data_IF_775386431841
#
_entry.id   IF_775386431841
#
_cell.length_a   1.000
_cell.length_b   1.000
_cell.length_c   1.000
_cell.angle_alpha   90.00
_cell.angle_beta   90.00
_cell.angle_gamma   90.00
#
_symmetry.space_group_name_H-M   'P 1'
#
loop_
_entity.id
_entity.type
_entity.pdbx_description
1 polymer ?
#
# COMPACT_ATOMS: atom_id res chain seq x y z
N UNK A 1 33.46 -58.15 11.70
CA UNK A 1 32.88 -57.27 10.00
C UNK A 1 31.49 -56.44 10.40
N UNK A 2 30.53 -57.08 11.75
CA UNK A 2 28.79 -56.99 11.62
C UNK A 2 29.26 -55.29 12.47
N UNK A 3 29.98 -54.75 13.45
CA UNK A 3 30.64 -54.36 14.36
C UNK A 3 31.41 -52.90 13.54
N UNK A 4 31.98 -53.01 12.65
CA UNK A 4 32.77 -52.20 12.13
C UNK A 4 31.62 -51.47 10.76
N UNK A 5 30.81 -52.04 10.38
CA UNK A 5 29.86 -51.93 9.62
C UNK A 5 28.82 -51.02 10.13
N UNK A 6 28.74 -50.85 11.02
CA UNK A 6 27.79 -49.97 12.07
C UNK A 6 28.23 -49.10 12.53
N UNK A 7 29.59 -48.67 12.73
CA UNK A 7 30.54 -47.23 12.93
C UNK A 7 30.27 -46.56 11.48
N UNK A 8 30.75 -46.91 10.65
CA UNK A 8 30.65 -46.07 9.40
C UNK A 8 29.54 -45.57 8.99
N UNK A 9 28.46 -46.60 9.39
CA UNK A 9 26.70 -46.07 9.17
C UNK A 9 26.72 -44.69 10.12
N UNK A 10 26.96 -45.18 11.25
CA UNK A 10 26.88 -43.61 12.75
C UNK A 10 27.91 -42.44 12.24
N UNK A 11 29.08 -42.65 11.43
CA UNK A 11 29.73 -41.61 11.61
C UNK A 11 29.15 -40.73 10.64
N UNK A 12 29.19 -41.84 8.93
CA UNK A 12 28.44 -40.93 7.88
C UNK A 12 26.80 -40.45 8.57
N UNK A 13 26.01 -40.40 9.38
CA UNK A 13 25.04 -39.85 9.73
C UNK A 13 25.40 -38.72 10.47
N UNK A 14 25.93 -38.57 11.15
CA UNK A 14 26.69 -37.51 12.18
C UNK A 14 27.60 -36.49 11.11
N UNK A 15 28.03 -36.69 10.05
CA UNK A 15 28.79 -35.72 8.75
C UNK A 15 27.71 -35.27 8.04
N UNK A 16 26.29 -35.34 8.09
CA UNK A 16 25.48 -34.95 7.59
C UNK A 16 24.50 -33.65 7.90
N UNK A 17 24.21 -34.62 9.19
CA UNK A 17 24.07 -32.91 9.59
C UNK A 17 24.90 -31.73 10.11
N UNK A 18 26.25 -31.41 9.99
CA UNK A 18 26.88 -30.33 10.34
C UNK A 18 27.10 -29.38 8.68
N UNK A 19 26.51 -29.91 7.22
CA UNK A 19 26.24 -29.38 6.09
C UNK A 19 25.46 -28.93 5.84
N UNK A 20 24.21 -27.93 7.33
CA UNK A 20 23.41 -27.20 6.79
C UNK A 20 23.69 -25.93 7.76
N UNK A 21 25.03 -25.91 8.55
CA UNK A 21 24.87 -24.70 9.54
C UNK A 21 25.52 -23.66 8.51
N UNK A 22 25.68 -23.66 7.37
CA UNK A 22 26.68 -22.35 6.35
C UNK A 22 25.14 -21.86 4.97
N UNK A 23 24.08 -22.68 5.35
CA UNK A 23 23.12 -22.19 4.55
C UNK A 23 22.49 -20.48 4.75
N UNK A 24 22.76 -20.45 5.84
CA UNK A 24 21.87 -18.82 6.12
C UNK A 24 23.13 -17.90 5.42
N UNK A 25 24.76 -18.58 5.78
CA UNK A 25 25.72 -17.40 5.41
C UNK A 25 26.08 -17.54 3.85
N UNK A 26 25.44 -18.26 3.07
CA UNK A 26 25.50 -18.82 1.54
C UNK A 26 24.54 -18.41 0.97
N UNK A 27 23.29 -18.02 1.75
CA UNK A 27 22.32 -17.20 1.38
C UNK A 27 22.04 -15.82 1.50
N UNK A 28 22.91 -15.97 2.30
CA UNK A 28 23.26 -14.11 2.32
C UNK A 28 23.84 -13.19 1.06
N UNK A 29 22.80 -12.96 0.18
CA UNK A 29 23.76 -11.55 -0.66
C UNK A 29 24.60 -10.85 -0.49
N UNK A 30 25.58 -10.89 -0.20
CA UNK A 30 26.75 -9.75 0.38
C UNK A 30 26.19 -8.73 -0.65
N UNK A 31 25.97 -8.52 -1.26
CA UNK A 31 25.95 -7.06 -2.43
C UNK A 31 24.32 -6.37 -1.68
N UNK A 32 23.53 -7.17 -1.57
CA UNK A 32 22.26 -6.76 -0.79
C UNK A 32 22.28 -5.46 0.15
N UNK A 33 21.48 -4.24 0.05
CA UNK A 33 21.87 -3.55 1.02
C UNK A 33 20.77 -4.08 1.70
N UNK A 34 21.46 -4.01 3.44
CA UNK A 34 20.75 -4.49 4.29
C UNK A 34 19.44 -3.55 4.81
N UNK A 35 18.73 -3.83 5.24
CA UNK A 35 17.30 -2.78 5.72
C UNK A 35 17.10 -1.79 6.45
N UNK A 36 18.57 -1.83 6.95
CA UNK A 36 19.07 -0.51 7.90
C UNK A 36 18.78 0.71 6.71
N UNK A 37 19.60 0.46 5.43
CA UNK A 37 20.05 1.54 4.42
C UNK A 37 18.33 1.96 3.41
N UNK A 38 17.56 0.91 3.58
CA UNK A 38 16.03 1.08 3.15
C UNK A 38 14.90 2.03 3.45
N UNK A 39 15.40 3.19 3.02
CA UNK A 39 14.37 4.55 3.19
C UNK A 39 12.93 4.24 3.00
N UNK A 40 12.08 4.26 4.09
CA UNK A 40 10.36 3.86 3.84
C UNK A 40 9.79 4.54 2.92
N UNK A 41 10.53 5.81 2.03
CA UNK A 41 10.24 6.46 0.96
C UNK A 41 10.27 5.89 -0.41
N UNK A 42 11.06 4.56 -0.19
CA UNK A 42 11.23 3.64 -1.31
C UNK A 42 10.60 2.92 -1.79
N UNK A 43 9.67 2.36 -0.55
CA UNK A 43 8.66 1.69 -1.09
C UNK A 43 7.08 1.96 -0.73
N UNK A 44 7.09 3.25 -0.39
CA UNK A 44 6.07 4.56 -1.02
C UNK A 44 5.91 4.78 -2.10
N UNK A 45 7.24 5.47 -2.63
CA UNK A 45 7.32 5.18 -4.28
C UNK A 45 6.90 4.04 -5.27
N UNK A 46 7.83 3.07 -4.83
CA UNK A 46 7.23 2.02 -5.67
C UNK A 46 5.94 1.86 -5.55
N UNK A 47 5.06 1.57 -4.36
CA UNK A 47 3.56 1.37 -4.14
C UNK A 47 2.55 2.96 -4.86
N UNK A 48 2.99 3.74 -4.99
CA UNK A 48 2.72 5.08 -5.71
C UNK A 48 3.01 4.92 -7.38
N UNK A 49 4.26 4.28 -8.19
CA UNK A 49 4.30 4.11 -8.93
C UNK A 49 3.97 2.75 -10.06
N UNK A 50 3.47 1.54 -8.99
CA UNK A 50 3.03 0.62 -9.51
C UNK A 50 1.44 0.66 -9.62
N UNK A 51 0.87 1.46 -8.62
CA UNK A 51 -0.84 1.61 -8.82
C UNK A 51 -0.70 3.21 -10.11
N UNK A 52 0.39 3.37 -10.94
CA UNK A 52 0.05 4.26 -12.08
C UNK A 52 -0.06 2.94 -13.10
N UNK A 53 -1.32 2.98 -13.28
CA UNK A 53 -1.63 1.71 -14.49
C UNK A 53 -0.37 2.16 -15.91
N UNK A 54 -0.13 0.89 -15.81
CA UNK A 54 0.82 0.39 -17.40
C UNK A 54 -0.04 0.95 -18.31
N UNK A 55 -0.19 1.16 -19.56
CA UNK A 55 -0.68 1.56 -20.70
C UNK A 55 -1.80 -0.14 -21.27
N UNK A 56 -1.30 -0.99 -20.85
CA UNK A 56 -1.94 -2.38 -21.17
C UNK A 56 -2.83 -2.49 -20.00
N UNK A 57 -2.68 -2.38 -18.52
CA UNK A 57 -3.37 -2.20 -17.58
C UNK A 57 -4.59 -1.39 -17.70
N UNK A 58 -4.21 0.18 -17.86
CA UNK A 58 -5.42 1.20 -18.67
C UNK A 58 -6.00 1.09 -19.44
N UNK A 59 -5.43 0.25 -20.72
CA UNK A 59 -6.62 0.46 -21.75
C UNK A 59 -7.55 -0.60 -20.87
N UNK A 60 -7.23 -1.61 -20.56
CA UNK A 60 -8.37 -2.53 -20.15
C UNK A 60 -9.08 -2.32 -18.71
N UNK A 61 -8.88 -1.82 -18.15
CA UNK A 61 -9.59 -0.97 -16.70
C UNK A 61 -10.52 -0.24 -17.15
N UNK A 62 -9.67 0.92 -17.63
CA UNK A 62 -10.43 2.50 -17.87
C UNK A 62 -11.50 2.75 -19.44
N UNK A 63 -10.61 2.01 -20.37
CA UNK A 63 -11.27 2.26 -21.49
C UNK A 63 -12.30 0.81 -21.81
N UNK A 64 -11.78 -0.04 -21.33
CA UNK A 64 -13.11 -1.44 -21.67
C UNK A 64 -13.75 -1.02 -20.79
N UNK A 65 -13.52 -1.50 -19.82
CA UNK A 65 -14.57 -1.35 -18.07
C UNK A 65 -15.46 -0.38 -17.90
N UNK A 66 -14.55 0.71 -17.23
CA UNK A 66 -15.13 1.91 -16.73
C UNK A 66 -15.66 2.84 -17.44
N UNK A 67 -15.04 3.21 -18.96
CA UNK A 67 -15.60 3.91 -19.98
C UNK A 67 -17.09 3.22 -20.42
N UNK A 68 -17.30 2.01 -20.71
CA UNK A 68 -18.30 1.23 -20.94
C UNK A 68 -19.58 1.37 -19.72
N UNK A 69 -18.98 0.94 -18.64
CA UNK A 69 -19.59 1.18 -17.14
C UNK A 69 -20.98 2.26 -17.11
N UNK A 70 -19.95 3.23 -17.30
CA UNK A 70 -19.90 5.39 -16.99
C UNK A 70 -20.46 5.00 -18.79
N UNK A 71 -20.58 4.73 -19.64
CA UNK A 71 -21.79 4.92 -20.86
C UNK A 71 -21.07 5.82 -21.39
N UNK A 72 -19.64 6.07 -21.58
CA UNK A 72 -18.68 7.06 -22.19
C UNK A 72 -18.46 6.77 -23.97
N UNK A 73 -18.51 5.14 -23.85
CA UNK A 73 -18.12 4.57 -24.89
C UNK A 73 -19.06 3.10 -25.23
N UNK A 74 -19.22 2.93 -26.59
CA UNK A 74 -19.87 1.67 -26.62
C UNK A 74 -18.85 0.54 -26.65
N UNK A 75 -20.09 -0.69 -26.61
CA UNK A 75 -19.54 -1.85 -26.00
C UNK A 75 -18.41 -2.47 -27.40
N UNK A 76 -17.34 -2.68 -27.03
CA UNK A 76 -16.63 -3.28 -28.36
C UNK A 76 -16.87 -5.10 -28.59
N UNK A 77 -17.66 -5.24 -29.29
CA UNK A 77 -18.13 -6.73 -29.59
C UNK A 77 -17.33 -7.69 -29.32
N UNK A 78 -16.40 -7.80 -29.03
CA UNK A 78 -14.98 -9.05 -29.22
C UNK A 78 -14.68 -9.30 -28.20
N UNK A 79 -15.47 -8.02 -26.63
CA UNK A 79 -14.42 -8.04 -25.56
C UNK A 79 -15.66 -8.22 -24.58
N UNK A 80 -16.03 -8.98 -23.85
CA UNK A 80 -17.55 -8.80 -22.86
C UNK A 80 -17.05 -7.69 -21.74
N UNK A 81 -17.54 -6.65 -22.19
CA UNK A 81 -17.11 -5.16 -21.86
C UNK A 81 -17.86 -4.66 -20.68
N UNK A 82 -17.99 -4.21 -19.35
CA UNK A 82 -19.05 -4.09 -18.87
C UNK A 82 -20.18 -5.05 -18.11
N UNK A 83 -19.74 -6.35 -18.65
CA UNK A 83 -20.37 -7.28 -18.07
C UNK A 83 -19.89 -7.65 -16.69
N UNK A 84 -20.41 -8.48 -16.18
CA UNK A 84 -19.59 -8.95 -15.13
C UNK A 84 -19.13 -10.16 -14.59
N UNK A 85 -18.44 -10.80 -15.54
CA UNK A 85 -17.40 -11.94 -16.30
C UNK A 85 -16.23 -11.69 -17.00
N UNK A 86 -15.42 -10.25 -16.16
CA UNK A 86 -14.24 -10.00 -17.34
C UNK A 86 -12.90 -10.43 -16.38
N UNK A 87 -12.83 -11.53 -16.48
CA UNK A 87 -11.10 -11.69 -16.26
C UNK A 87 -10.24 -11.36 -16.73
N UNK A 88 -10.39 -10.55 -18.35
CA UNK A 88 -9.10 -9.87 -18.82
C UNK A 88 -8.79 -8.33 -18.16
N UNK A 89 -9.71 -7.95 -17.43
CA UNK A 89 -9.58 -6.70 -16.57
C UNK A 89 -9.07 -7.23 -15.17
N UNK A 90 -9.50 -8.02 -14.40
CA UNK A 90 -9.62 -8.47 -12.90
C UNK A 90 -7.84 -9.20 -12.73
N UNK A 91 -7.50 -9.63 -14.22
CA UNK A 91 -5.96 -10.43 -14.14
C UNK A 91 -4.92 -9.82 -14.48
N UNK A 92 -5.31 -8.44 -14.53
CA UNK A 92 -4.00 -7.10 -14.31
C UNK A 92 -4.40 -6.14 -13.35
N UNK A 93 -6.12 -6.08 -13.03
CA UNK A 93 -5.54 -5.05 -12.42
C UNK A 93 -5.50 -5.32 -10.83
N UNK A 94 -5.74 -6.49 -10.45
CA UNK A 94 -5.98 -7.01 -8.58
C UNK A 94 -4.86 -7.38 -8.49
N UNK A 95 -3.57 -8.17 -9.30
CA UNK A 95 -2.50 -7.85 -8.69
C UNK A 95 -1.58 -6.68 -8.25
N UNK A 96 -2.12 -5.70 -9.55
CA UNK A 96 -1.23 -4.22 -9.37
C UNK A 96 -1.97 -3.46 -8.04
N UNK A 97 -2.85 -4.05 -7.77
CA UNK A 97 -3.36 -3.23 -6.92
C UNK A 97 -2.83 -3.89 -5.23
N UNK A 98 -3.06 -5.15 -5.25
CA UNK A 98 -2.43 -6.18 -4.19
C UNK A 98 -0.98 -5.63 -4.17
N UNK A 99 -0.61 -5.67 -4.85
CA UNK A 99 1.24 -5.66 -4.82
C UNK A 99 1.74 -4.01 -4.53
N UNK A 100 0.76 -2.89 -4.93
CA UNK A 100 0.62 -1.58 -4.40
C UNK A 100 0.39 -1.50 -3.06
N UNK A 101 -1.03 -1.96 -2.36
CA UNK A 101 -1.14 -2.12 -0.99
C UNK A 101 0.00 -2.58 -0.25
N UNK A 102 0.54 -3.81 -0.50
CA UNK A 102 1.88 -4.80 0.05
C UNK A 102 2.80 -3.45 0.24
N UNK A 103 3.35 -2.52 -0.81
CA UNK A 103 4.77 -1.94 -0.71
C UNK A 103 3.95 -1.01 -0.01
N UNK A 104 2.84 -0.01 0.07
CA UNK A 104 2.19 0.88 1.13
C UNK A 104 2.64 0.19 2.18
N UNK A 105 2.03 -1.16 3.11
CA UNK A 105 2.02 -1.66 3.91
C UNK A 105 3.42 -1.70 4.62
N UNK A 106 4.25 -1.79 3.87
CA UNK A 106 5.70 -2.27 4.09
C UNK A 106 6.56 -0.84 4.06
N UNK A 107 5.85 0.41 3.64
CA UNK A 107 6.63 1.39 3.39
C UNK A 107 6.34 2.11 5.15
N UNK A 108 4.96 1.52 5.53
CA UNK A 108 4.44 1.70 7.45
C UNK A 108 5.30 0.92 7.84
N UNK A 109 5.85 -0.31 7.61
CA UNK A 109 6.92 -0.98 8.93
C UNK A 109 8.19 -0.13 8.48
N UNK A 110 8.75 -0.07 7.21
CA UNK A 110 9.51 0.29 6.97
C UNK A 110 10.41 1.44 8.28
N UNK A 111 9.35 2.50 8.37
CA UNK A 111 9.35 3.49 8.97
C UNK A 111 9.31 2.66 10.72
N UNK A 112 9.28 2.44 11.42
CA UNK A 112 9.30 1.33 12.66
C UNK A 112 10.77 0.77 12.69
N UNK A 113 10.98 0.10 11.86
CA UNK A 113 12.34 -0.09 11.92
C UNK A 113 12.98 0.98 11.77
N UNK A 114 12.97 1.58 10.90
CA UNK A 114 14.46 3.01 10.80
C UNK A 114 14.39 4.01 11.89
N UNK A 115 13.21 3.69 12.17
CA UNK A 115 13.48 5.00 13.54
C UNK A 115 14.28 4.27 14.77
N UNK A 116 14.76 2.60 14.67
CA UNK A 116 15.52 1.90 15.80
C UNK A 116 16.94 1.79 15.29
N UNK A 117 17.10 2.13 14.05
CA UNK A 117 18.52 2.08 13.27
C UNK A 117 19.20 3.18 13.83
N UNK A 118 20.46 2.81 13.80
CA UNK A 118 21.71 3.50 14.43
C UNK A 118 22.17 4.47 13.34
N UNK A 119 21.68 4.37 11.89
CA UNK A 119 21.95 4.89 10.84
C UNK A 119 21.13 5.92 10.45
N UNK A 120 19.81 6.32 11.42
CA UNK A 120 19.12 7.35 10.75
C UNK A 120 19.44 8.74 12.08
N UNK A 121 19.40 9.57 10.32
CA UNK A 121 19.69 10.67 11.07
C UNK A 121 18.34 11.86 12.10
N UNK A 122 18.74 13.18 12.60
CA UNK A 122 18.17 12.95 13.74
C UNK A 122 16.40 13.61 12.95
N UNK A 123 16.70 14.64 11.93
CA UNK A 123 15.67 14.57 11.05
C UNK A 123 14.94 13.99 10.44
N UNK A 124 15.87 12.70 10.01
CA UNK A 124 15.05 11.36 9.40
C UNK A 124 13.90 11.20 10.99
N UNK A 125 14.22 10.80 12.09
CA UNK A 125 13.62 10.71 13.14
C UNK A 125 12.65 11.24 13.26
N UNK A 126 12.36 12.48 13.16
CA UNK A 126 11.36 13.81 13.07
C UNK A 126 10.55 13.80 11.82
N UNK A 127 11.21 13.07 10.61
CA UNK A 127 9.99 13.19 9.53
C UNK A 127 9.64 12.20 9.57
N UNK A 128 10.33 11.49 9.31
CA UNK A 128 9.94 9.53 8.94
C UNK A 128 8.22 9.17 9.62
N UNK A 129 7.81 9.78 10.62
CA UNK A 129 6.04 9.55 11.26
C UNK A 129 5.55 9.93 10.11
N UNK A 130 5.87 11.03 9.68
CA UNK A 130 5.21 12.10 8.31
C UNK A 130 5.12 11.20 7.19
N UNK A 131 5.90 10.22 6.92
CA UNK A 131 6.19 9.47 5.69
C UNK A 131 5.42 8.40 6.11
N UNK A 132 5.27 7.44 7.49
CA UNK A 132 4.05 6.56 7.86
C UNK A 132 2.94 7.35 7.59
N UNK A 133 2.38 8.70 7.84
CA UNK A 133 1.06 9.12 7.64
C UNK A 133 0.47 9.03 6.04
N UNK A 134 1.71 9.45 5.74
CA UNK A 134 1.25 9.51 3.86
C UNK A 134 1.48 8.03 3.53
N UNK A 135 1.70 7.24 3.73
CA UNK A 135 1.83 5.74 3.44
C UNK A 135 0.53 5.49 3.97
N UNK A 136 0.06 5.20 5.24
CA UNK A 136 -1.64 5.16 5.88
C UNK A 136 -2.26 5.39 4.88
N UNK A 137 -2.42 6.61 4.34
CA UNK A 137 -3.29 7.70 3.22
C UNK A 137 -3.15 7.14 1.98
N UNK A 138 -2.17 6.76 1.45
CA UNK A 138 -2.33 6.25 0.29
C UNK A 138 -2.59 5.00 0.36
N UNK A 139 -2.34 3.88 1.61
CA UNK A 139 -2.55 2.52 1.13
C UNK A 139 -4.43 2.71 1.65
N UNK A 140 -5.11 3.84 2.28
CA UNK A 140 -6.32 3.36 2.04
C UNK A 140 -6.86 4.14 0.99
N UNK A 141 -6.60 4.87 0.10
CA UNK A 141 -6.71 5.17 -1.17
C UNK A 141 -6.62 4.01 -2.04
N UNK A 142 -5.50 2.78 -1.72
CA UNK A 142 -5.57 1.85 -2.81
C UNK A 142 -6.60 0.55 -2.74
N UNK A 143 -7.04 0.83 -1.06
CA UNK A 143 -8.14 -0.29 -0.35
C UNK A 143 -9.23 0.29 -0.91
N UNK A 144 -9.77 1.67 -0.80
CA UNK A 144 -11.27 2.42 -1.21
C UNK A 144 -11.28 1.43 -2.91
N UNK A 145 -9.87 1.37 -3.63
CA UNK A 145 -10.44 1.23 -5.10
C UNK A 145 -10.09 -0.13 -5.25
N UNK A 146 -10.23 -0.83 -4.45
CA UNK A 146 -9.89 -2.22 -4.89
C UNK A 146 -11.19 -2.76 -3.88
N UNK A 147 -11.48 -2.35 -2.79
CA UNK A 147 -13.04 -3.14 -2.61
C UNK A 147 -14.16 -2.38 -3.20
N UNK A 148 -13.73 -1.35 -3.90
CA UNK A 148 -15.05 -0.61 -5.07
C UNK A 148 -14.51 -1.32 -6.55
N UNK A 149 -13.51 -1.69 -6.73
CA UNK A 149 -13.51 -3.27 -8.21
C UNK A 149 -13.82 -4.17 -7.79
N UNK A 150 -13.70 -4.99 -6.49
CA UNK A 150 -13.61 -6.16 -6.52
C UNK A 150 -14.13 -6.87 -5.21
N UNK A 151 -14.60 -6.26 -4.37
CA UNK A 151 -15.43 -6.01 -3.25
C UNK A 151 -14.82 -6.46 -2.21
N UNK A 152 -14.76 -7.17 -0.86
CA UNK A 152 -13.98 -7.11 0.68
C UNK A 152 -12.47 -7.23 0.38
N UNK A 153 -11.88 -6.77 1.33
CA UNK A 153 -10.56 -6.63 1.31
C UNK A 153 -9.93 -7.43 3.01
N UNK A 154 -9.26 -8.17 3.10
CA UNK A 154 -8.40 -8.63 4.13
C UNK A 154 -7.31 -7.94 4.80
N UNK A 155 -8.28 -6.90 5.44
CA UNK A 155 -7.12 -5.60 6.07
C UNK A 155 -6.22 -5.94 6.67
N UNK A 156 -6.46 -7.28 8.16
CA UNK A 156 -5.96 -6.92 9.05
C UNK A 156 -4.52 -8.16 9.00
N UNK A 157 -5.29 -9.31 7.79
CA UNK A 157 -4.25 -10.54 7.46
C UNK A 157 -4.41 -10.32 5.97
N UNK A 158 -3.76 -9.48 5.48
CA UNK A 158 -3.41 -9.06 3.77
C UNK A 158 -1.73 -9.71 3.91
N UNK A 159 -1.34 -9.47 4.75
CA UNK A 159 -0.05 -10.28 4.40
C UNK A 159 0.23 -11.73 5.28
N UNK A 160 -1.02 -12.16 5.77
CA UNK A 160 -0.73 -14.07 6.77
C UNK A 160 -1.08 -14.85 5.63
N UNK A 161 -1.30 -15.72 5.97
CA UNK A 161 -1.25 -17.39 5.40
C UNK A 161 -2.92 -17.33 5.01
N UNK A 162 -3.45 -17.15 5.92
CA UNK A 162 -5.07 -17.46 5.67
C UNK A 162 -5.99 -16.02 6.03
N UNK A 163 -5.96 -14.88 4.86
CA UNK A 163 -6.88 -13.72 4.89
C UNK A 163 -8.24 -13.85 5.19
N UNK A 164 -8.67 -13.35 5.96
CA UNK A 164 -9.84 -12.97 6.63
C UNK A 164 -10.51 -11.55 5.76
N UNK A 165 -11.36 -12.03 4.99
CA UNK A 165 -11.98 -10.47 4.21
C UNK A 165 -13.15 -10.41 5.27
N UNK A 166 -13.07 -8.83 5.30
CA UNK A 166 -14.38 -8.22 6.35
C UNK A 166 -15.38 -8.05 5.28
N UNK A 167 -16.25 -7.24 6.22
CA UNK A 167 -17.57 -7.00 5.24
C UNK A 167 -16.61 -5.87 4.81
N UNK A 168 -17.46 -4.95 3.08
CA UNK A 168 -17.34 -3.81 2.57
C UNK A 168 -17.55 -2.63 3.30
N UNK A 169 -18.51 -2.75 4.20
CA UNK A 169 -18.76 -1.87 5.56
C UNK A 169 -17.76 -1.88 6.32
N UNK A 170 -17.18 -2.62 7.05
CA UNK A 170 -16.25 -3.06 7.76
C UNK A 170 -14.79 -1.69 6.75
N UNK A 171 -14.85 -2.20 5.48
CA UNK A 171 -13.44 -1.88 5.05
C UNK A 171 -14.01 0.04 5.00
N UNK A 172 -14.67 0.24 4.42
CA UNK A 172 -14.86 1.64 4.14
C UNK A 172 -14.75 2.45 5.48
N UNK A 173 -15.61 1.22 7.04
CA UNK A 173 -15.38 2.14 8.05
C UNK A 173 -13.52 2.19 9.01
N UNK A 174 -12.91 1.60 8.36
CA UNK A 174 -11.57 1.17 8.36
C UNK A 174 -10.79 2.07 7.44
N UNK A 175 -11.39 2.45 5.91
CA UNK A 175 -10.37 3.62 5.49
C UNK A 175 -10.93 5.08 5.82
N UNK A 176 -12.08 5.45 6.23
CA UNK A 176 -12.35 6.70 6.68
C UNK A 176 -11.82 7.25 7.84
N UNK A 177 -11.94 6.07 8.71
CA UNK A 177 -10.82 6.43 10.24
C UNK A 177 -8.99 6.39 9.85
N UNK A 178 -8.99 5.39 8.97
CA UNK A 178 -7.56 5.47 8.60
C UNK A 178 -7.14 6.60 7.76
N UNK A 179 -7.95 7.51 7.27
CA UNK A 179 -7.85 9.15 6.65
C UNK A 179 -7.47 9.84 7.45
N UNK A 180 -8.88 9.85 8.73
CA UNK A 180 -8.68 10.58 9.97
C UNK A 180 -7.58 10.99 10.56
N UNK A 181 -7.49 9.63 11.45
CA UNK A 181 -6.22 9.84 12.19
C UNK A 181 -4.90 9.61 11.23
N UNK A 182 -4.72 9.53 10.16
CA UNK A 182 -3.44 10.05 9.40
C UNK A 182 -3.44 11.68 9.27
N UNK A 183 -4.83 11.99 8.75
CA UNK A 183 -4.55 13.14 8.54
C UNK A 183 -4.38 14.28 9.96
N UNK A 184 -4.38 13.52 11.25
CA UNK A 184 -4.86 14.16 12.05
C UNK A 184 -3.22 14.20 13.19
N UNK A 185 -2.26 13.30 12.40
CA UNK A 185 -1.16 12.26 12.98
C UNK A 185 -0.04 13.72 12.16
N UNK A 186 -0.04 13.59 10.70
CA UNK A 186 0.94 14.76 10.05
C UNK A 186 1.34 16.20 11.33
N UNK A 187 2.60 15.99 11.66
CA UNK A 187 3.35 16.92 11.97
C UNK A 187 3.79 18.26 10.68
N UNK A 188 2.79 18.90 10.61
CA UNK A 188 3.21 20.44 9.58
C UNK A 188 3.76 21.23 9.56
N UNK A 189 4.66 20.74 10.80
CA UNK A 189 6.04 21.68 10.81
C UNK A 189 6.92 21.26 10.64
N UNK A 190 7.31 19.82 10.13
CA UNK A 190 8.61 18.91 9.79
C UNK A 190 8.26 18.80 8.52
N UNK A 191 9.17 19.47 7.93
CA UNK A 191 9.04 19.69 6.40
C UNK A 191 10.27 18.85 5.57
N UNK A 192 10.35 18.07 4.55
CA UNK A 192 11.22 17.52 4.22
C UNK A 192 12.49 18.21 3.85
N UNK A 193 13.58 17.53 3.69
CA UNK A 193 14.73 18.36 2.98
C UNK A 193 14.31 18.29 1.76
N UNK A 194 15.52 18.95 1.03
CA UNK A 194 15.29 18.98 -1.00
C UNK A 194 15.41 17.55 -1.35
N UNK A 195 16.44 16.64 -0.85
CA UNK A 195 16.53 15.25 -0.98
C UNK A 195 15.55 14.55 -1.27
N UNK A 196 14.75 14.72 -0.12
CA UNK A 196 13.52 14.00 0.19
C UNK A 196 12.12 14.24 -0.35
N UNK A 197 12.43 15.50 -0.68
CA UNK A 197 11.37 16.43 -1.44
C UNK A 197 11.07 16.04 -2.95
N UNK A 198 12.25 15.45 -3.05
CA UNK A 198 12.72 15.63 -5.07
C UNK A 198 12.30 13.96 -4.80
N UNK A 199 12.43 13.06 -4.05
CA UNK A 199 11.93 11.85 -4.14
C UNK A 199 10.24 11.48 -4.26
N UNK A 200 9.74 12.07 -4.47
CA UNK A 200 8.35 11.69 -4.48
C UNK A 200 7.93 12.29 -5.48
N UNK A 201 7.10 10.74 -6.13
CA UNK A 201 6.43 11.25 -7.23
C UNK A 201 5.64 12.07 -7.86
N UNK A 202 4.67 12.49 -6.76
CA UNK A 202 4.09 13.42 -7.20
C UNK A 202 4.65 14.89 -6.73
N UNK A 203 5.43 15.40 -8.31
CA UNK A 203 6.16 17.00 -8.41
C UNK A 203 5.42 18.04 -8.16
N UNK A 204 4.49 18.03 -7.51
CA UNK A 204 4.01 19.42 -7.25
C UNK A 204 3.83 19.41 -5.36
N UNK A 205 3.76 18.01 -4.72
CA UNK A 205 3.31 17.64 -3.74
C UNK A 205 4.74 17.53 -3.17
N UNK A 206 5.68 16.74 -3.28
CA UNK A 206 7.29 17.27 -2.54
C UNK A 206 7.45 16.58 -1.00
N UNK A 207 6.73 15.41 -0.68
CA UNK A 207 6.53 15.02 0.77
C UNK A 207 5.79 16.21 1.37
N UNK A 208 5.54 17.12 1.07
CA UNK A 208 4.87 18.46 1.84
C UNK A 208 3.68 17.88 2.72
N UNK A 209 3.54 17.90 3.66
CA UNK A 209 2.76 17.71 4.92
C UNK A 209 1.50 18.19 5.21
N UNK A 210 1.44 19.69 4.54
CA UNK A 210 0.18 20.55 4.65
C UNK A 210 -0.66 19.70 3.32
N UNK A 211 0.22 19.47 2.21
CA UNK A 211 -1.11 18.60 0.35
C UNK A 211 -0.97 17.42 1.27
N UNK A 212 -0.02 16.47 1.62
CA UNK A 212 -0.49 15.23 1.84
C UNK A 212 -1.90 15.52 3.06
N UNK A 213 -1.86 16.51 4.29
CA UNK A 213 -3.23 16.26 5.18
C UNK A 213 -3.92 16.80 4.06
N UNK A 214 -4.39 17.78 3.14
CA UNK A 214 -5.34 18.55 2.76
C UNK A 214 -6.08 17.15 1.70
N UNK A 215 -5.37 16.08 1.02
CA UNK A 215 -5.56 14.90 0.15
C UNK A 215 -6.21 14.49 0.71
N UNK A 216 -5.78 13.99 2.11
CA UNK A 216 -6.70 12.90 3.21
C UNK A 216 -7.70 13.21 3.38
N UNK A 217 -8.02 14.62 3.56
CA UNK A 217 -9.34 15.01 4.07
C UNK A 217 -10.60 15.00 2.52
N UNK A 218 -9.31 15.22 1.29
CA UNK A 218 -10.38 15.56 0.41
C UNK A 218 -10.56 14.30 -0.06
N UNK A 219 -9.63 13.24 -0.36
CA UNK A 219 -10.57 11.62 -0.10
C UNK A 219 -11.03 11.66 0.36
N UNK A 220 -11.19 11.38 1.88
CA UNK A 220 -12.34 11.23 2.87
C UNK A 220 -13.41 12.07 2.37
N UNK A 221 -13.93 13.48 2.13
CA UNK A 221 -15.00 13.61 1.69
C UNK A 221 -15.27 12.66 0.50
N UNK A 222 -14.31 12.73 -0.46
CA UNK A 222 -15.43 12.08 -1.50
C UNK A 222 -15.52 10.81 -1.80
N UNK A 223 -14.75 10.25 -0.14
CA UNK A 223 -15.35 8.51 -0.30
C UNK A 223 -16.13 8.35 0.84
N UNK A 224 -16.80 9.30 1.52
CA UNK A 224 -17.87 10.11 2.32
C UNK A 224 -19.35 9.77 1.79
N UNK A 225 -18.90 10.86 0.55
CA UNK A 225 -20.06 10.72 -0.49
C UNK A 225 -20.39 9.46 -1.02
N UNK A 226 -19.81 8.42 -1.17
CA UNK A 226 -19.54 7.09 -1.47
C UNK A 226 -21.12 6.46 -0.67
N UNK A 227 -21.04 6.73 -0.11
CA UNK A 227 -22.35 6.47 1.36
C UNK A 227 -23.32 6.76 1.78
N UNK A 228 -23.48 8.24 0.61
CA UNK A 228 -25.03 8.83 0.66
C UNK A 228 -26.13 8.53 0.70
N UNK A 229 -26.09 7.25 -0.28
CA UNK A 229 -27.17 6.53 -0.77
C UNK A 229 -27.24 5.23 0.83
N UNK A 230 -26.34 4.82 1.24
CA UNK A 230 -26.21 3.61 1.94
C UNK A 230 -26.06 3.92 3.89
N UNK A 231 -25.75 4.72 4.08
CA UNK A 231 -25.17 5.11 5.41
C UNK A 231 -24.96 6.69 5.56
N UNK A 232 -26.54 7.39 5.31
CA UNK A 232 -26.54 9.05 4.85
C UNK A 232 -25.99 9.75 6.42
N UNK A 233 -25.95 9.14 7.46
CA UNK A 233 -25.13 9.87 8.52
C UNK A 233 -24.01 9.85 8.69
N UNK A 234 -23.34 8.55 8.54
CA UNK A 234 -21.83 8.80 8.44
C UNK A 234 -21.17 9.39 7.11
N UNK A 235 -22.48 8.87 6.23
CA UNK A 235 -21.50 10.05 4.67
C UNK A 235 -21.39 11.10 5.38
N UNK A 236 -22.55 11.90 6.04
CA UNK A 236 -22.98 13.58 6.56
C UNK A 236 -22.00 14.06 7.27
N UNK A 237 -21.73 13.11 8.33
CA UNK A 237 -20.20 13.22 9.80
C UNK A 237 -19.28 13.35 9.28
N UNK A 238 -18.61 12.21 7.90
CA UNK A 238 -17.47 12.42 7.53
C UNK A 238 -17.41 13.23 6.91
N UNK A 239 -17.93 13.87 6.15
CA UNK A 239 -18.27 15.03 4.90
C UNK A 239 -17.96 16.48 5.33
N UNK A 240 -18.81 16.93 6.46
CA UNK A 240 -18.50 17.82 7.31
C UNK A 240 -17.44 18.11 8.35
N UNK A 241 -17.10 16.89 9.01
CA UNK A 241 -15.51 16.61 10.03
C UNK A 241 -14.21 17.12 8.99
N UNK A 242 -14.20 16.39 7.77
CA UNK A 242 -13.27 16.53 6.89
C UNK A 242 -13.11 18.15 6.38
N UNK A 243 -14.58 18.35 5.96
CA UNK A 243 -14.48 19.73 5.46
C UNK A 243 -13.91 20.93 6.54
N UNK A 244 -13.73 20.69 7.61
CA UNK A 244 -13.48 21.30 8.91
C UNK A 244 -12.47 22.20 8.46
N UNK A 245 -12.23 23.71 8.82
CA UNK A 245 -10.47 24.55 9.03
C UNK A 245 -9.76 24.60 7.53
N UNK A 246 -10.77 24.61 6.30
CA UNK A 246 -9.87 25.02 5.29
C UNK A 246 -9.02 24.02 5.00
N UNK A 247 -9.15 22.57 5.42
CA UNK A 247 -7.73 21.54 5.62
C UNK A 247 -7.75 21.00 4.39
N UNK A 248 -8.65 20.88 3.11
CA UNK A 248 -9.04 20.32 1.91
C UNK A 248 -8.13 21.06 1.14
N UNK A 249 -7.80 19.91 -0.69
CA UNK A 249 -7.55 20.68 -1.93
C UNK A 249 -8.03 21.74 -2.16
N UNK A 250 -7.95 22.58 -3.21
CA UNK A 250 -8.11 23.83 -3.40
C UNK A 250 -7.59 23.95 -5.18
N UNK A 251 -8.36 24.67 -5.94
CA UNK A 251 -8.26 24.55 -7.23
C UNK A 251 -6.95 25.36 -7.65
N UNK A 252 -6.23 26.01 -6.21
CA UNK A 252 -5.01 26.86 -6.20
C UNK A 252 -3.57 26.53 -7.37
#
# INVERSE_FOLDING_TARGET
MKTMNKLFLGLGFCAGLVSCSDFDEVNTNPTAAGEEYVKPQYALNNSIGQAQMNPGTAERVVVYNWASAARICGEMSFLNVGRYSDDYTSAYYYPDLSSSIKNATLAITAVENQLEAATTTAHEKEFFPNVKQFARIWRAYLISEFVDNFGPYPIESFLGENPVFNSEKDDYEFILKELKEAAAAINTSVLPVEAEGKCDPFDNVKYDPVKWQKYANSLRMRLAMRLSNIDKATAQTEFEDAAKGNKILTAD
#
